data_IF_100723172830
#
_entry.id   IF_100723172830
#
_cell.length_a   1.000
_cell.length_b   1.000
_cell.length_c   1.000
_cell.angle_alpha   90.00
_cell.angle_beta   90.00
_cell.angle_gamma   90.00
#
_symmetry.space_group_name_H-M   'P 1'
#
loop_
_entity.id
_entity.type
_entity.pdbx_description
1 polymer ?
#
# COMPACT_ATOMS: atom_id res chain seq x y z
N UNK A 1 6.98 8.71 -2.01
CA UNK A 1 7.59 8.42 -3.32
C UNK A 1 6.72 9.47 -4.04
N UNK A 2 7.11 8.81 -5.53
CA UNK A 2 6.32 9.98 -6.60
C UNK A 2 4.67 9.95 -6.71
N UNK A 3 3.83 8.66 -6.76
CA UNK A 3 2.59 8.66 -6.63
C UNK A 3 1.70 8.38 -5.25
N UNK A 4 2.55 8.41 -3.78
CA UNK A 4 2.01 8.70 -2.16
C UNK A 4 2.29 10.13 -2.61
N UNK A 5 3.06 10.91 -2.94
CA UNK A 5 3.23 12.24 -2.78
C UNK A 5 1.90 12.64 -3.65
N UNK A 6 2.00 12.66 -4.56
CA UNK A 6 0.52 13.33 -5.28
C UNK A 6 -0.92 12.84 -5.19
N UNK A 7 -0.77 11.73 -4.38
CA UNK A 7 -2.02 10.95 -3.93
C UNK A 7 -1.97 12.40 -2.21
N UNK A 8 -1.29 12.48 -1.61
CA UNK A 8 -1.34 13.37 -0.52
C UNK A 8 -1.64 14.71 -0.49
N UNK A 9 -0.97 15.17 -1.67
CA UNK A 9 -1.44 16.55 -2.39
C UNK A 9 -2.90 16.83 -2.53
N UNK A 10 -3.53 15.71 -2.90
CA UNK A 10 -4.84 15.76 -3.76
C UNK A 10 -5.75 15.49 -2.76
N UNK A 11 -5.07 14.83 -1.77
CA UNK A 11 -6.12 14.40 -0.10
C UNK A 11 -6.32 15.81 0.66
N UNK A 12 -5.50 16.74 0.90
CA UNK A 12 -5.05 17.31 1.18
C UNK A 12 -5.75 18.92 1.07
N UNK A 13 -6.03 18.31 -0.36
CA UNK A 13 -6.54 19.85 -1.04
C UNK A 13 -8.43 19.82 -0.74
N UNK A 14 -8.85 18.67 -0.01
CA UNK A 14 -10.02 18.41 0.93
C UNK A 14 -9.77 18.53 2.15
N UNK A 15 -10.49 19.86 2.82
CA UNK A 15 -9.76 20.47 4.49
C UNK A 15 -10.32 19.83 5.65
N UNK A 16 -11.14 18.18 5.26
CA UNK A 16 -11.93 17.48 6.27
C UNK A 16 -10.96 16.58 6.14
N UNK A 17 -9.46 16.06 5.91
CA UNK A 17 -9.12 15.31 5.91
C UNK A 17 -7.51 15.42 6.41
N UNK A 18 -7.03 14.82 7.37
CA UNK A 18 -6.22 14.62 8.09
C UNK A 18 -5.09 13.59 7.70
N UNK A 19 -3.58 13.77 7.73
CA UNK A 19 -3.40 12.40 6.65
C UNK A 19 -1.98 12.21 7.71
N UNK A 20 -1.91 10.97 7.98
CA UNK A 20 -0.70 9.89 8.43
C UNK A 20 0.04 9.45 7.42
N UNK A 21 1.27 9.84 7.14
CA UNK A 21 2.13 9.50 6.10
C UNK A 21 2.83 8.53 6.98
N UNK A 22 3.20 7.05 6.61
CA UNK A 22 4.57 6.31 7.40
C UNK A 22 5.27 6.12 6.09
N UNK A 23 6.60 6.57 5.46
CA UNK A 23 7.31 6.08 4.57
C UNK A 23 8.63 6.21 5.10
N UNK A 24 9.74 5.09 4.95
CA UNK A 24 10.69 4.77 5.36
C UNK A 24 11.95 5.79 4.75
N UNK A 25 11.85 6.83 3.61
CA UNK A 25 12.16 7.76 2.77
C UNK A 25 13.50 7.09 2.00
N UNK A 26 12.86 6.31 1.26
CA UNK A 26 14.18 5.75 0.45
C UNK A 26 14.69 6.37 -0.50
N UNK A 27 15.61 6.15 -1.28
CA UNK A 27 16.19 6.73 -2.47
C UNK A 27 14.67 7.55 -3.49
N UNK A 28 13.69 6.61 -3.41
CA UNK A 28 12.80 7.22 -4.35
C UNK A 28 11.73 7.98 -3.84
N UNK A 29 12.15 8.57 -2.72
CA UNK A 29 11.19 10.08 -1.90
C UNK A 29 11.99 11.34 -2.00
N UNK A 30 10.99 11.93 -2.23
CA UNK A 30 11.27 13.17 -1.95
C UNK A 30 10.26 14.10 -1.04
N UNK A 31 11.16 14.71 -0.06
CA UNK A 31 10.89 15.46 0.60
C UNK A 31 9.87 16.40 0.70
N UNK A 32 10.51 17.38 -0.44
CA UNK A 32 10.49 18.75 -0.56
C UNK A 32 8.66 18.29 -1.98
N UNK A 33 8.23 17.59 -1.92
CA UNK A 33 7.27 16.65 -3.02
C UNK A 33 6.17 17.17 -2.33
N UNK A 34 6.29 17.00 -0.62
CA UNK A 34 4.84 17.57 -0.22
C UNK A 34 5.46 18.73 0.77
N UNK A 35 4.48 20.09 0.22
CA UNK A 35 4.82 21.25 0.80
C UNK A 35 3.95 21.24 2.19
N UNK A 36 4.13 21.25 3.19
CA UNK A 36 3.41 20.83 4.06
C UNK A 36 4.05 21.76 6.00
N UNK A 37 4.99 22.11 5.56
CA UNK A 37 5.60 23.23 6.77
C UNK A 37 4.71 23.30 7.74
N UNK A 38 3.19 23.76 7.39
CA UNK A 38 2.65 24.83 8.14
C UNK A 38 1.11 23.64 8.33
N UNK A 39 1.34 22.76 7.45
CA UNK A 39 -0.33 22.16 7.78
C UNK A 39 -0.44 21.11 8.74
N UNK A 40 -1.19 21.29 9.88
CA UNK A 40 -1.40 20.76 11.30
C UNK A 40 -2.20 19.33 10.73
N UNK A 41 -2.47 19.48 9.40
CA UNK A 41 -3.43 17.83 8.66
C UNK A 41 -2.03 17.03 8.71
N UNK A 42 -1.40 16.95 8.07
CA UNK A 42 -0.19 16.32 7.73
C UNK A 42 0.60 16.42 9.16
N UNK A 43 1.09 14.28 9.38
CA UNK A 43 1.50 14.09 9.79
C UNK A 43 3.01 12.84 9.25
N UNK A 44 4.16 13.08 9.34
CA UNK A 44 4.68 12.01 8.38
C UNK A 44 6.21 11.33 9.74
N UNK A 45 5.70 10.07 9.86
CA UNK A 45 6.20 9.24 10.11
C UNK A 45 7.23 8.51 9.76
N UNK A 46 8.60 8.55 9.96
CA UNK A 46 9.72 8.57 8.80
C UNK A 46 10.23 7.03 9.66
N UNK A 47 9.26 6.15 9.05
CA UNK A 47 10.09 4.45 9.55
C UNK A 47 9.78 3.31 8.52
N UNK A 48 9.94 2.72 8.58
CA UNK A 48 10.04 1.36 7.98
C UNK A 48 8.71 0.55 8.61
N UNK A 49 7.84 0.13 7.56
CA UNK A 49 6.20 -0.52 7.93
C UNK A 49 6.93 -1.63 8.78
N UNK A 50 8.05 -2.63 8.14
CA UNK A 50 8.55 -3.49 8.84
C UNK A 50 8.97 -3.71 10.36
N UNK A 51 9.02 -2.11 10.89
CA UNK A 51 9.88 -1.91 12.07
C UNK A 51 8.22 -2.45 13.20
N UNK A 52 8.69 -3.58 14.45
CA UNK A 52 7.83 -4.35 15.11
C UNK A 52 6.95 -3.04 16.04
N UNK A 53 5.81 -3.56 16.43
CA UNK A 53 4.53 -2.65 16.40
C UNK A 53 4.70 -1.01 16.05
N UNK A 54 4.75 -0.81 15.01
CA UNK A 54 4.89 0.55 14.21
C UNK A 54 3.51 0.57 13.74
N UNK A 55 2.66 -0.31 13.02
CA UNK A 55 1.60 0.00 12.40
C UNK A 55 0.68 -0.43 13.68
N UNK A 56 0.61 -1.35 14.30
CA UNK A 56 -0.37 -1.38 16.02
C UNK A 56 -0.35 0.11 16.52
N UNK A 57 0.97 0.72 16.73
CA UNK A 57 1.05 2.03 17.50
C UNK A 57 0.72 3.20 16.80
N UNK A 58 0.85 3.07 15.51
CA UNK A 58 -0.11 4.15 14.40
C UNK A 58 -0.90 4.21 14.54
N UNK A 59 -1.99 3.09 14.42
CA UNK A 59 -3.35 2.74 14.21
C UNK A 59 -4.05 2.87 15.45
N UNK A 60 -3.55 2.46 16.41
CA UNK A 60 -4.20 2.99 18.27
C UNK A 60 -4.16 4.60 18.05
N UNK A 61 -2.88 5.12 17.92
CA UNK A 61 -2.91 6.72 17.90
C UNK A 61 -3.53 7.44 17.58
N UNK A 62 -4.14 7.65 15.89
CA UNK A 62 -4.45 8.06 14.83
C UNK A 62 -5.92 7.84 14.62
N UNK A 63 -6.15 6.17 14.87
CA UNK A 63 -7.69 5.79 14.30
C UNK A 63 -8.09 6.50 13.23
N UNK A 64 -7.60 5.69 12.24
CA UNK A 64 -7.61 6.31 10.83
C UNK A 64 -9.24 5.56 10.10
N UNK A 65 -9.77 6.35 9.39
CA UNK A 65 -10.96 5.51 8.74
C UNK A 65 -10.68 4.86 7.44
N UNK A 66 -9.35 4.99 6.87
CA UNK A 66 -8.76 4.62 5.32
C UNK A 66 -7.32 4.29 5.79
N UNK A 67 -7.33 3.22 4.90
CA UNK A 67 -5.59 2.99 5.07
C UNK A 67 -4.95 2.35 3.27
N UNK A 68 -4.40 3.36 2.67
CA UNK A 68 -3.67 3.12 1.45
C UNK A 68 -2.26 2.92 1.52
N UNK A 69 -2.27 1.50 0.86
CA UNK A 69 -0.73 0.87 1.00
C UNK A 69 0.00 1.15 0.01
N UNK A 70 1.11 1.90 -0.46
CA UNK A 70 1.51 2.06 -1.11
C UNK A 70 3.04 2.08 -0.97
N UNK A 71 3.31 1.51 -0.07
CA UNK A 71 4.56 1.33 0.30
C UNK A 71 4.97 0.15 -0.45
N UNK A 72 6.45 0.52 -0.91
CA UNK A 72 6.85 -0.90 -1.94
C UNK A 72 8.01 -0.38 -2.50
N UNK A 73 9.15 -1.67 -2.86
CA UNK A 73 10.16 -1.47 -3.74
C UNK A 73 9.22 -1.32 -5.41
N UNK A 74 9.59 -0.19 -6.25
CA UNK A 74 9.26 -0.71 -7.23
C UNK A 74 9.80 -0.26 -8.32
N UNK A 75 11.12 -0.39 -8.51
CA UNK A 75 11.89 -0.38 -9.53
C UNK A 75 12.31 -1.79 -10.10
N UNK A 76 12.11 -1.93 -11.19
CA UNK A 76 12.01 -3.32 -12.01
C UNK A 76 13.67 -3.53 -12.08
N UNK A 77 14.51 -3.14 -12.74
CA UNK A 77 15.56 -3.57 -13.06
C UNK A 77 17.10 -3.96 -11.76
N UNK A 78 15.86 -2.84 -10.67
CA UNK A 78 16.64 -2.82 -9.25
C UNK A 78 15.93 -4.39 -8.53
N UNK A 79 15.14 -4.80 -9.11
CA UNK A 79 14.73 -6.06 -8.42
C UNK A 79 15.29 -7.07 -8.60
N UNK A 80 16.16 -6.88 -9.87
CA UNK A 80 17.06 -8.22 -10.78
C UNK A 80 18.15 -8.59 -10.18
N UNK A 81 18.55 -7.23 -9.38
CA UNK A 81 19.92 -7.13 -9.06
C UNK A 81 20.15 -7.43 -7.56
N UNK A 82 19.01 -7.15 -7.11
CA UNK A 82 19.28 -7.00 -5.27
C UNK A 82 17.44 -7.25 -4.89
N UNK A 83 16.90 -8.93 -5.34
CA UNK A 83 15.51 -9.26 -4.76
C UNK A 83 14.86 -9.07 -3.71
N UNK A 84 15.92 -9.22 -2.49
CA UNK A 84 15.12 -9.50 -1.04
C UNK A 84 14.85 -8.16 -0.67
N UNK A 85 15.01 -7.16 -1.13
CA UNK A 85 14.42 -5.74 -0.96
C UNK A 85 13.22 -5.51 -1.17
N UNK A 86 12.99 -6.71 -1.92
CA UNK A 86 11.33 -6.55 -2.99
C UNK A 86 10.41 -7.36 -1.64
N UNK A 87 11.20 -8.83 -1.72
CA UNK A 87 10.96 -9.60 -0.44
C UNK A 87 9.97 -8.85 0.36
N UNK A 88 11.04 -8.25 1.82
CA UNK A 88 10.75 -8.00 2.24
C UNK A 88 9.79 -6.46 2.65
N UNK A 89 10.00 -5.56 1.56
CA UNK A 89 9.19 -4.99 1.53
C UNK A 89 7.44 -4.67 1.04
N UNK A 90 7.58 -5.79 -0.06
CA UNK A 90 6.46 -5.95 -0.81
C UNK A 90 5.96 -7.28 -0.15
N UNK A 91 6.22 -8.12 0.48
CA UNK A 91 5.70 -9.06 0.85
C UNK A 91 5.51 -9.06 2.09
N UNK A 92 6.75 -9.19 3.25
CA UNK A 92 6.90 -9.21 4.36
C UNK A 92 5.87 -7.94 4.78
N UNK A 93 6.20 -6.86 4.22
CA UNK A 93 5.30 -5.04 4.80
C UNK A 93 3.93 -5.58 4.81
N UNK A 94 3.66 -6.16 3.40
CA UNK A 94 2.19 -6.12 3.44
C UNK A 94 1.38 -7.02 4.36
N UNK A 95 1.85 -8.26 4.56
CA UNK A 95 1.72 -8.86 5.38
C UNK A 95 1.80 -8.21 6.92
N UNK A 96 2.65 -7.65 7.13
CA UNK A 96 2.56 -6.57 8.54
C UNK A 96 1.58 -5.87 8.52
N UNK A 97 1.26 -4.89 7.38
CA UNK A 97 0.04 -3.80 7.34
C UNK A 97 -1.20 -4.66 7.27
N UNK A 98 -1.63 -5.76 6.91
CA UNK A 98 -3.06 -6.80 6.67
C UNK A 98 -2.96 -7.26 8.34
N UNK A 99 -2.03 -7.84 9.17
CA UNK A 99 -2.12 -8.33 9.76
C UNK A 99 -2.46 -6.98 11.27
N UNK A 100 -2.02 -5.86 11.35
CA UNK A 100 -2.06 -4.78 12.16
C UNK A 100 -3.28 -4.04 11.62
N UNK A 101 -3.37 -4.31 10.73
CA UNK A 101 -4.54 -3.23 10.25
C UNK A 101 -5.77 -4.26 10.48
N UNK A 102 -6.05 -5.71 9.97
CA UNK A 102 -7.31 -6.48 10.50
C UNK A 102 -7.32 -6.74 12.17
N UNK A 103 -6.34 -6.24 12.89
CA UNK A 103 -6.24 -6.60 14.37
C UNK A 103 -7.15 -5.17 14.25
N UNK A 104 -7.04 -4.38 14.14
CA UNK A 104 -7.33 -2.88 14.60
C UNK A 104 -8.88 -2.66 14.07
N UNK A 105 -8.83 -3.16 12.73
CA UNK A 105 -10.63 -3.77 12.52
C UNK A 105 -11.42 -4.15 13.07
N UNK A 106 -10.93 -5.23 13.50
CA UNK A 106 -11.65 -6.03 14.88
C UNK A 106 -12.08 -5.26 15.79
N UNK A 107 -10.97 -4.40 16.17
CA UNK A 107 -11.41 -3.90 17.30
C UNK A 107 -12.46 -2.24 17.40
N UNK A 108 -12.78 -2.05 16.59
CA UNK A 108 -13.45 -0.62 15.98
C UNK A 108 -15.18 -1.12 16.13
N UNK A 109 -15.79 -0.03 16.62
CA UNK A 109 -17.14 0.06 17.07
C UNK A 109 -18.13 -0.42 15.40
N UNK A 110 -19.28 -0.54 15.75
CA UNK A 110 -20.03 -0.97 14.35
C UNK A 110 -20.04 0.38 13.22
N UNK A 111 -20.15 1.50 13.66
CA UNK A 111 -20.20 2.55 12.42
C UNK A 111 -18.56 2.69 12.43
N UNK A 112 -18.10 2.65 12.65
CA UNK A 112 -16.17 3.02 12.45
C UNK A 112 -15.96 1.71 11.67
N UNK A 113 -15.96 0.81 12.14
CA UNK A 113 -16.09 -0.93 11.27
C UNK A 113 -16.60 -0.87 10.11
N UNK A 114 -18.02 -0.15 9.74
CA UNK A 114 -18.46 -0.32 8.61
C UNK A 114 -17.87 0.59 7.17
N UNK A 115 -17.59 1.79 7.75
CA UNK A 115 -16.36 2.67 7.11
C UNK A 115 -15.32 2.35 6.53
N UNK A 116 -14.30 1.76 7.73
CA UNK A 116 -12.83 0.87 7.11
C UNK A 116 -12.64 0.35 5.97
N UNK A 117 -11.60 1.24 5.43
CA UNK A 117 -11.39 0.25 4.14
C UNK A 117 -10.00 0.22 4.04
N UNK A 118 -9.16 -0.62 3.32
CA UNK A 118 -7.90 -0.95 3.32
C UNK A 118 -7.77 -1.09 1.69
N UNK A 119 -7.27 0.25 1.02
CA UNK A 119 -6.28 -0.24 0.05
C UNK A 119 -4.95 -0.33 -0.05
N UNK A 120 -4.76 -1.60 -1.30
CA UNK A 120 -3.66 -1.92 -2.02
C UNK A 120 -3.52 -1.35 -3.11
N UNK A 121 -2.51 -0.95 -3.66
CA UNK A 121 -1.92 -0.30 -4.81
C UNK A 121 -0.88 -1.27 -5.45
N UNK A 122 -1.75 -1.89 -6.10
CA UNK A 122 -0.57 -3.09 -7.28
C UNK A 122 -0.55 -2.59 -8.65
N UNK A 123 -0.04 -3.20 -9.30
CA UNK A 123 0.40 -2.81 -10.76
C UNK A 123 -0.33 -4.21 -11.85
N UNK A 124 -0.27 -3.65 -13.20
CA UNK A 124 -0.78 -4.39 -14.06
C UNK A 124 0.63 -5.65 -14.33
N UNK A 125 1.51 -5.62 -14.05
CA UNK A 125 2.73 -5.99 -14.04
C UNK A 125 2.59 -7.46 -13.57
N UNK A 126 1.40 -7.44 -12.48
CA UNK A 126 1.32 -8.62 -12.02
C UNK A 126 0.77 -9.91 -12.99
N UNK A 127 -0.09 -9.14 -14.22
CA UNK A 127 -0.69 -10.48 -14.81
C UNK A 127 0.41 -10.78 -16.33
N UNK A 128 1.45 -10.13 -16.11
CA UNK A 128 2.52 -10.30 -17.04
C UNK A 128 2.03 -10.30 -18.55
N UNK A 129 3.25 -10.35 -19.78
CA UNK A 129 3.22 -9.69 -20.97
C UNK A 129 2.57 -10.08 -21.58
N UNK A 130 1.09 -8.94 -22.39
CA UNK A 130 0.39 -9.09 -23.53
C UNK A 130 1.42 -9.53 -25.01
N UNK A 131 1.19 -10.56 -25.43
CA UNK A 131 1.62 -11.02 -27.11
C UNK A 131 0.54 -10.71 -28.12
N UNK A 132 -0.77 -9.93 -27.52
CA UNK A 132 -1.21 -9.38 -28.73
C UNK A 132 -1.56 -8.35 -27.98
N UNK A 133 -1.15 -6.92 -29.32
CA UNK A 133 -1.53 -5.62 -28.89
C UNK A 133 -3.06 -5.76 -28.95
N UNK A 134 -4.28 -6.34 -29.58
CA UNK A 134 -5.63 -5.86 -29.33
C UNK A 134 -6.47 -6.46 -27.99
N UNK A 135 -5.55 -7.18 -27.44
CA UNK A 135 -6.17 -7.77 -26.15
C UNK A 135 -5.50 -6.72 -24.56
N UNK A 136 -6.48 -6.80 -23.58
CA UNK A 136 -5.72 -6.18 -22.21
C UNK A 136 -6.12 -6.88 -21.34
N UNK A 137 -5.84 -6.32 -20.22
CA UNK A 137 -5.65 -7.36 -19.12
C UNK A 137 -6.76 -6.89 -18.49
N UNK A 138 -7.93 -7.77 -17.64
CA UNK A 138 -8.91 -8.00 -16.79
C UNK A 138 -8.84 -7.99 -15.64
N UNK A 139 -9.75 -7.32 -14.30
CA UNK A 139 -9.44 -8.27 -13.29
C UNK A 139 -9.25 -9.93 -12.68
N UNK A 140 -10.14 -10.25 -14.06
CA UNK A 140 -10.20 -11.31 -13.82
C UNK A 140 -8.89 -12.51 -14.18
N UNK A 141 -8.12 -11.58 -15.21
CA UNK A 141 -7.14 -11.98 -15.63
C UNK A 141 -6.26 -12.95 -14.69
N UNK A 142 -5.59 -13.39 -14.98
CA UNK A 142 -4.38 -14.56 -14.38
C UNK A 142 -3.31 -13.77 -13.84
N UNK A 143 -2.70 -14.04 -12.43
CA UNK A 143 -1.62 -13.45 -12.51
C UNK A 143 -0.95 -14.41 -12.94
N UNK A 144 0.56 -13.74 -13.54
CA UNK A 144 1.66 -14.26 -14.56
C UNK A 144 2.75 -13.53 -14.64
N UNK A 145 3.51 -12.72 -13.34
CA UNK A 145 4.40 -11.80 -13.13
C UNK A 145 5.63 -12.57 -14.16
N UNK A 146 6.17 -11.81 -14.66
CA UNK A 146 7.73 -12.07 -15.51
C UNK A 146 8.63 -11.29 -14.38
N UNK A 147 9.03 -10.59 -13.25
CA UNK A 147 10.07 -10.03 -12.73
C UNK A 147 10.50 -10.07 -11.42
N UNK A 148 11.01 -10.13 -10.64
CA UNK A 148 10.58 -10.30 -9.26
C UNK A 148 10.56 -9.45 -8.40
N UNK A 149 10.28 -7.97 -9.17
CA UNK A 149 8.88 -6.83 -8.47
C UNK A 149 7.83 -7.24 -9.22
N UNK A 150 7.40 -7.55 -9.84
CA UNK A 150 5.96 -8.04 -10.20
C UNK A 150 5.88 -9.47 -9.45
N UNK A 151 6.34 -10.30 -9.22
CA UNK A 151 6.07 -11.49 -8.60
C UNK A 151 5.96 -11.00 -7.25
N UNK A 152 6.69 -10.11 -6.25
CA UNK A 152 6.59 -9.82 -5.01
C UNK A 152 4.97 -9.01 -4.96
N UNK A 153 4.76 -8.01 -5.97
CA UNK A 153 3.65 -7.44 -5.83
C UNK A 153 2.30 -8.14 -5.86
N UNK A 154 2.45 -9.21 -7.13
CA UNK A 154 1.43 -10.40 -6.84
C UNK A 154 1.14 -11.37 -5.70
N UNK A 155 2.29 -11.29 -5.34
CA UNK A 155 1.96 -12.23 -3.44
C UNK A 155 1.49 -10.88 -2.78
N UNK A 156 2.03 -9.44 -2.86
CA UNK A 156 0.86 -9.22 -1.88
C UNK A 156 -0.11 -8.95 -2.39
N UNK A 157 -0.83 -8.94 -3.63
CA UNK A 157 -1.99 -9.11 -4.25
C UNK A 157 -3.07 -10.26 -3.54
N UNK A 158 -2.27 -11.30 -3.96
CA UNK A 158 -2.91 -12.92 -2.98
C UNK A 158 -3.27 -12.80 -1.60
N UNK A 159 -2.25 -11.98 -0.70
CA UNK A 159 -2.30 -12.12 0.56
C UNK A 159 -3.58 -11.47 0.85
N UNK A 160 -3.23 -9.94 0.36
CA UNK A 160 -4.53 -9.27 0.38
C UNK A 160 -6.16 -10.02 0.18
N UNK A 161 -6.34 -10.25 -1.16
CA UNK A 161 -7.70 -10.91 -1.34
C UNK A 161 -7.63 -12.37 -0.45
N UNK A 162 -6.86 -12.67 0.02
CA UNK A 162 -6.76 -14.21 0.99
C UNK A 162 -7.57 -13.55 1.87
N UNK A 163 -6.78 -12.23 3.10
CA UNK A 163 -7.74 -11.60 3.97
C UNK A 163 -9.06 -10.96 3.59
N UNK A 164 -9.16 -10.55 2.17
CA UNK A 164 -10.65 -10.18 2.54
C UNK A 164 -11.73 -11.98 2.04
N UNK A 165 -11.35 -12.94 1.61
CA UNK A 165 -12.09 -13.85 1.52
C UNK A 165 -12.26 -14.61 2.93
N UNK A 166 -11.16 -14.65 3.42
CA UNK A 166 -11.37 -15.56 4.64
C UNK A 166 -11.68 -14.87 5.78
N UNK A 167 -11.82 -13.55 6.15
CA UNK A 167 -12.13 -13.03 6.97
C UNK A 167 -12.99 -11.55 6.85
N UNK A 168 -13.54 -11.46 5.72
CA UNK A 168 -14.14 -10.39 5.04
C UNK A 168 -13.75 -9.86 5.89
N UNK A 169 -12.24 -8.98 5.71
CA UNK A 169 -11.54 -7.44 5.47
C UNK A 169 -12.18 -6.82 4.62
N UNK A 170 -12.37 -5.65 5.09
CA UNK A 170 -12.66 -4.42 3.73
C UNK A 170 -11.97 -4.20 2.66
N UNK A 171 -11.12 -5.10 1.53
CA UNK A 171 -9.87 -4.74 1.05
C UNK A 171 -10.45 -4.00 -0.40
N UNK A 172 -9.51 -3.62 -0.53
CA UNK A 172 -9.56 -2.75 -2.23
C UNK A 172 -8.52 -3.15 -2.68
N UNK A 173 -8.10 -3.41 -3.99
CA UNK A 173 -6.84 -3.36 -5.15
C UNK A 173 -7.37 -2.90 -6.02
N UNK A 174 -6.24 -2.19 -6.74
CA UNK A 174 -6.23 -1.50 -7.34
C UNK A 174 -4.66 -1.84 -8.33
N UNK A 175 -4.89 -2.04 -10.29
CA UNK A 175 -3.89 -2.56 -10.80
C UNK A 175 -3.40 -1.64 -11.87
N UNK A 176 -2.56 -0.43 -11.43
CA UNK A 176 -2.05 0.29 -12.03
C UNK A 176 -0.99 0.15 -13.27
N UNK A 177 -1.05 0.51 -14.45
CA UNK A 177 -0.04 0.84 -15.24
C UNK A 177 1.14 1.84 -15.70
#
# INVERSE_FOLDING_TARGET
GFIGSALIRYLLSDKENIIINVDKISYASNKNSINTEDNKRYTLIEEDINKPNLISETLESYKPNYIIHLAAESHVDRSIDNPDSFIFSNIVGTFNMLQGCYKYWNSLESKELERFKFLYVSTDEVYGSIKNKNLSFTEDSNLKPNSPYAASKASGDLLVRSWGKTYNFPIITTNSS
#
